data_IF_944770764182
#
_entry.id   IF_944770764182
#
_cell.length_a   1.000
_cell.length_b   1.000
_cell.length_c   1.000
_cell.angle_alpha   90.00
_cell.angle_beta   90.00
_cell.angle_gamma   90.00
#
_symmetry.space_group_name_H-M   'P 1'
#
loop_
_entity.id
_entity.type
_entity.pdbx_description
1 polymer ?
#
# COMPACT_ATOMS: atom_id res chain seq x y z
N UNK A 1 22.10 -3.70 5.90
CA UNK A 1 21.29 -2.66 6.59
C UNK A 1 21.28 -3.08 7.68
N UNK A 2 20.66 -2.32 8.86
CA UNK A 2 20.81 -2.78 10.65
C UNK A 2 19.49 -2.07 11.01
N UNK A 3 18.22 -2.57 11.83
CA UNK A 3 17.86 -2.29 12.75
C UNK A 3 16.81 -3.25 13.17
N UNK A 4 15.48 -3.18 13.08
CA UNK A 4 14.25 -3.57 13.95
C UNK A 4 14.21 -5.01 12.67
N UNK A 5 14.32 -4.39 11.83
CA UNK A 5 14.06 -5.42 10.64
C UNK A 5 15.31 -6.59 10.25
N UNK A 6 16.35 -6.50 11.42
CA UNK A 6 17.54 -7.31 11.59
C UNK A 6 18.68 -6.76 10.80
N UNK A 7 19.31 -7.84 9.58
CA UNK A 7 20.51 -6.95 8.75
C UNK A 7 20.55 -7.75 7.57
N UNK A 8 19.68 -8.52 7.06
CA UNK A 8 19.32 -8.60 5.66
C UNK A 8 20.33 -9.31 4.82
N UNK A 9 20.49 -10.37 5.39
CA UNK A 9 21.71 -11.29 5.05
C UNK A 9 20.96 -12.78 4.36
N UNK A 10 20.08 -12.85 4.85
CA UNK A 10 18.89 -14.01 4.55
C UNK A 10 18.95 -15.55 6.14
N UNK A 11 19.67 -14.75 7.11
CA UNK A 11 20.01 -15.65 7.89
C UNK A 11 19.03 -15.01 9.35
N UNK A 12 17.72 -15.63 9.26
CA UNK A 12 17.09 -15.65 10.61
C UNK A 12 17.14 -15.90 11.95
N UNK A 13 18.72 -16.47 12.14
CA UNK A 13 18.70 -16.71 13.57
C UNK A 13 19.77 -15.36 14.50
N UNK A 14 20.45 -14.79 13.23
CA UNK A 14 21.32 -13.45 13.66
C UNK A 14 20.66 -12.07 13.62
N UNK A 15 19.32 -12.25 12.92
CA UNK A 15 18.94 -10.65 13.00
C UNK A 15 18.51 -10.04 14.37
N UNK A 16 18.11 -11.34 15.56
CA UNK A 16 18.57 -9.62 16.82
C UNK A 16 19.92 -9.98 17.15
N UNK A 17 20.66 -9.38 16.33
CA UNK A 17 22.26 -8.61 16.45
C UNK A 17 22.11 -7.11 17.17
N UNK A 18 22.51 -6.99 18.50
CA UNK A 18 23.13 -5.56 18.64
C UNK A 18 24.09 -5.02 18.36
N UNK A 19 23.94 -3.27 18.23
CA UNK A 19 24.63 -2.61 17.36
C UNK A 19 26.44 -3.62 17.39
N UNK A 20 26.21 -3.67 18.85
CA UNK A 20 27.67 -4.61 19.22
C UNK A 20 28.22 -5.70 18.88
N UNK A 21 27.45 -6.25 17.77
CA UNK A 21 27.48 -7.73 17.20
C UNK A 21 27.29 -8.94 18.21
N UNK A 22 26.76 -8.71 19.19
CA UNK A 22 26.01 -9.65 20.12
C UNK A 22 25.16 -10.09 19.90
N UNK A 23 24.38 -11.31 20.13
CA UNK A 23 23.33 -12.01 19.75
C UNK A 23 22.38 -11.17 21.29
N UNK A 24 21.06 -10.37 21.33
CA UNK A 24 20.51 -10.52 22.39
C UNK A 24 19.54 -11.21 22.22
N UNK A 25 18.66 -11.30 23.52
CA UNK A 25 17.16 -11.75 23.82
C UNK A 25 15.91 -10.18 23.26
N UNK A 26 14.69 -10.59 22.67
CA UNK A 26 13.96 -9.81 22.00
C UNK A 26 14.18 -8.29 22.55
N UNK A 27 13.52 -8.24 23.68
CA UNK A 27 13.66 -7.13 24.74
C UNK A 27 14.62 -6.39 24.64
N UNK A 28 15.81 -6.99 24.75
CA UNK A 28 16.92 -6.14 24.58
C UNK A 28 17.49 -5.57 23.48
N UNK A 29 17.34 -6.64 22.40
CA UNK A 29 17.33 -6.11 20.59
C UNK A 29 16.49 -4.78 20.84
N UNK A 30 14.95 -4.90 20.96
CA UNK A 30 14.46 -3.61 20.64
C UNK A 30 14.19 -2.29 21.26
N UNK A 31 14.82 -2.66 22.90
CA UNK A 31 15.26 -1.58 23.76
C UNK A 31 16.40 -0.68 23.06
N UNK A 32 17.66 -1.28 22.45
CA UNK A 32 18.61 -1.19 21.79
C UNK A 32 18.78 -0.09 20.17
N UNK A 33 17.70 -0.03 19.60
CA UNK A 33 16.91 0.45 18.28
C UNK A 33 16.16 1.39 18.97
N UNK A 34 16.29 2.07 20.12
CA UNK A 34 14.97 3.01 20.66
C UNK A 34 15.88 4.46 20.18
N UNK A 35 15.37 5.03 19.62
CA UNK A 35 15.69 6.60 19.14
C UNK A 35 15.41 7.61 20.43
N UNK A 36 14.35 7.70 21.03
CA UNK A 36 14.55 8.43 22.32
C UNK A 36 14.58 7.50 23.17
N UNK A 37 15.63 7.96 24.35
CA UNK A 37 16.23 7.23 25.46
C UNK A 37 15.24 7.50 26.73
N UNK A 38 14.68 8.68 27.01
CA UNK A 38 13.64 8.90 27.71
C UNK A 38 12.32 8.09 27.73
N UNK A 39 12.05 7.87 26.93
CA UNK A 39 10.66 6.71 26.39
C UNK A 39 10.77 5.71 27.24
N UNK A 40 9.31 5.43 28.42
CA UNK A 40 9.72 4.12 28.69
C UNK A 40 9.32 2.85 27.84
N UNK A 41 9.98 1.78 28.60
CA UNK A 41 9.06 0.78 27.79
C UNK A 41 8.01 0.72 28.31
N UNK A 42 6.99 0.25 27.67
CA UNK A 42 5.58 -0.36 28.28
C UNK A 42 5.66 -1.85 28.51
N UNK A 43 5.29 -2.02 29.88
CA UNK A 43 5.25 -3.44 30.34
C UNK A 43 4.71 -3.93 29.69
N UNK A 44 4.49 -5.41 28.95
CA UNK A 44 3.80 -6.44 28.33
C UNK A 44 2.65 -7.03 28.88
N UNK A 45 1.50 -6.32 29.01
CA UNK A 45 0.11 -6.71 29.71
C UNK A 45 -0.25 -7.79 29.00
N UNK A 46 -0.12 -9.03 29.21
CA UNK A 46 -1.16 -9.87 28.58
C UNK A 46 -2.35 -10.36 29.54
N UNK A 47 -3.10 -9.94 29.50
CA UNK A 47 -4.93 -10.55 29.96
C UNK A 47 -4.76 -11.53 30.25
N UNK A 48 -5.04 -12.21 31.31
CA UNK A 48 -4.80 -13.36 31.21
C UNK A 48 -5.73 -14.78 30.59
N UNK A 49 -7.38 -14.35 30.22
CA UNK A 49 -7.99 -14.89 29.58
C UNK A 49 -8.57 -13.89 27.98
N UNK A 50 -8.11 -14.38 26.71
CA UNK A 50 -9.15 -14.14 25.85
C UNK A 50 -9.46 -15.25 25.27
N UNK A 51 -10.48 -15.96 26.08
CA UNK A 51 -11.94 -16.63 25.39
C UNK A 51 -13.06 -15.84 24.51
N UNK A 52 -13.12 -15.44 23.34
CA UNK A 52 -13.72 -14.52 22.81
C UNK A 52 -13.75 -14.98 21.33
N UNK A 53 -15.39 -15.54 21.51
CA UNK A 53 -15.38 -16.36 20.25
C UNK A 53 -15.65 -15.78 18.84
N UNK A 54 -15.56 -14.33 19.01
CA UNK A 54 -16.10 -13.91 18.00
C UNK A 54 -14.32 -13.39 17.13
N UNK A 55 -13.54 -13.22 18.15
CA UNK A 55 -12.21 -13.24 18.24
C UNK A 55 -11.64 -14.66 17.05
N UNK A 56 -12.07 -15.22 18.04
CA UNK A 56 -11.39 -17.01 17.22
C UNK A 56 -12.05 -16.80 16.01
N UNK A 57 -13.51 -17.12 15.64
CA UNK A 57 -14.30 -16.83 14.74
C UNK A 57 -13.48 -16.03 13.52
N UNK A 58 -13.13 -14.86 13.95
CA UNK A 58 -12.58 -13.63 12.74
C UNK A 58 -10.85 -14.30 12.96
N UNK A 59 -9.76 -14.50 13.61
CA UNK A 59 -8.84 -14.75 13.31
C UNK A 59 -8.47 -16.44 13.00
N UNK A 60 -9.72 -17.06 12.79
CA UNK A 60 -9.68 -18.69 12.31
C UNK A 60 -10.01 -18.70 10.79
N UNK A 61 -10.06 -17.62 9.60
CA UNK A 61 -10.31 -17.42 8.38
C UNK A 61 -8.62 -17.44 8.13
N UNK A 62 -7.63 -17.61 9.06
CA UNK A 62 -6.41 -17.27 8.51
C UNK A 62 -6.49 -18.65 8.08
N UNK A 63 -6.67 -19.52 8.74
CA UNK A 63 -6.40 -21.26 8.52
C UNK A 63 -7.56 -21.94 7.24
N UNK A 64 -8.51 -21.20 6.90
CA UNK A 64 -9.48 -21.53 5.94
C UNK A 64 -8.36 -22.77 4.87
N UNK A 65 -8.94 -23.20 4.07
CA UNK A 65 -8.48 -23.93 3.32
C UNK A 65 -8.16 -23.08 1.75
N UNK A 66 -8.79 -21.89 1.51
CA UNK A 66 -8.42 -21.11 0.63
C UNK A 66 -7.11 -20.48 0.87
N UNK A 67 -6.75 -20.69 2.18
CA UNK A 67 -5.56 -19.86 2.02
C UNK A 67 -3.97 -20.85 2.32
N UNK A 68 -4.36 -21.99 3.00
CA UNK A 68 -2.99 -23.18 2.59
C UNK A 68 -2.03 -23.19 1.90
N UNK A 69 -2.36 -22.75 0.57
CA UNK A 69 -1.01 -22.60 -0.54
C UNK A 69 -0.40 -21.31 -0.09
N UNK A 70 -0.77 -20.70 1.05
CA UNK A 70 0.18 -19.47 1.85
C UNK A 70 0.86 -20.04 2.82
N UNK A 71 0.89 -20.77 3.09
CA UNK A 71 1.25 -22.23 4.53
C UNK A 71 3.13 -22.16 3.77
N UNK A 72 3.37 -22.13 2.52
CA UNK A 72 5.02 -22.11 1.93
C UNK A 72 5.53 -20.76 2.56
N UNK A 73 4.97 -19.69 2.62
CA UNK A 73 5.78 -18.44 2.56
C UNK A 73 5.24 -18.00 4.65
N UNK A 74 3.97 -18.55 5.19
CA UNK A 74 3.60 -18.15 6.11
C UNK A 74 3.33 -18.99 7.22
N UNK A 75 3.42 -19.07 8.19
CA UNK A 75 3.27 -20.17 8.66
C UNK A 75 1.90 -19.46 9.66
N UNK A 76 0.35 -19.70 9.01
CA UNK A 76 -0.59 -19.23 9.41
C UNK A 76 -0.94 -19.68 10.70
N UNK A 77 -0.68 -21.00 11.37
CA UNK A 77 -1.04 -21.12 12.51
C UNK A 77 -0.44 -20.15 13.77
N UNK A 78 1.10 -19.81 13.86
CA UNK A 78 1.62 -18.65 14.48
C UNK A 78 1.02 -17.75 14.42
N UNK A 79 0.79 -17.02 13.06
CA UNK A 79 0.04 -15.71 12.66
C UNK A 79 -1.19 -15.73 13.30
N UNK A 80 -1.93 -16.85 13.13
CA UNK A 80 -3.76 -17.47 13.62
C UNK A 80 -3.45 -16.62 15.19
N UNK A 81 -2.35 -17.37 16.21
CA UNK A 81 -1.81 -17.02 17.46
C UNK A 81 -1.91 -15.75 17.84
N UNK A 82 -1.07 -15.12 16.71
CA UNK A 82 -0.75 -13.65 17.03
C UNK A 82 -1.77 -12.55 16.46
N UNK A 83 -2.68 -12.95 15.36
CA UNK A 83 -3.89 -12.45 15.73
C UNK A 83 -5.19 -12.07 16.97
N UNK A 84 -4.84 -13.80 17.27
CA UNK A 84 -5.96 -13.57 18.85
C UNK A 84 -5.11 -12.90 19.82
N UNK A 85 -3.65 -12.95 19.91
CA UNK A 85 -2.92 -11.97 20.98
C UNK A 85 -3.20 -10.50 20.73
N UNK A 86 -3.12 -10.07 19.52
CA UNK A 86 -3.39 -8.24 19.55
C UNK A 86 -4.89 -7.92 19.54
N UNK A 87 -5.92 -8.62 18.44
CA UNK A 87 -7.00 -8.75 19.23
C UNK A 87 -7.42 -8.56 20.69
N UNK A 88 -7.19 -9.42 21.66
CA UNK A 88 -7.39 -9.13 22.85
C UNK A 88 -6.67 -8.51 23.88
N UNK A 89 -5.68 -7.52 23.25
CA UNK A 89 -4.95 -6.84 23.67
C UNK A 89 -5.16 -5.38 23.76
N UNK A 90 -6.12 -5.21 22.52
CA UNK A 90 -6.76 -3.87 21.98
C UNK A 90 -7.85 -3.73 22.73
N UNK A 91 -8.45 -2.75 23.03
CA UNK A 91 -9.35 -1.63 23.55
C UNK A 91 -10.62 -2.70 22.22
N UNK A 92 -11.62 -2.83 23.12
CA UNK A 92 -13.44 -3.59 22.52
C UNK A 92 -13.51 -2.70 20.95
N UNK A 93 -13.30 -1.16 21.24
CA UNK A 93 -13.64 -0.18 20.00
C UNK A 93 -13.01 -0.38 18.76
N UNK A 94 -11.76 -0.67 19.20
CA UNK A 94 -10.42 -0.97 17.63
C UNK A 94 -10.76 -2.32 17.28
N UNK A 95 -11.36 -3.31 17.93
CA UNK A 95 -10.58 -4.64 17.92
C UNK A 95 -10.98 -4.91 16.55
N UNK A 96 -11.98 -4.93 15.83
CA UNK A 96 -12.41 -5.45 14.19
C UNK A 96 -11.32 -4.22 13.54
N UNK A 97 -11.22 -3.13 13.48
CA UNK A 97 -10.04 -2.93 12.96
C UNK A 97 -8.92 -3.03 12.95
N UNK A 98 -8.72 -3.71 14.10
CA UNK A 98 -7.30 -4.34 14.33
C UNK A 98 -7.13 -5.42 13.60
N UNK A 99 -7.68 -6.05 14.11
CA UNK A 99 -7.74 -7.96 13.01
C UNK A 99 -7.98 -7.67 11.56
N UNK A 100 -8.81 -6.37 11.41
CA UNK A 100 -8.84 -6.39 9.64
C UNK A 100 -7.42 -6.11 9.44
N UNK A 101 -6.72 -5.18 9.89
CA UNK A 101 -5.34 -4.55 9.49
C UNK A 101 -4.40 -5.85 9.69
N UNK A 102 -4.57 -6.62 10.56
CA UNK A 102 -3.63 -8.00 10.93
C UNK A 102 -3.54 -9.00 9.66
N UNK A 103 -5.08 -9.39 9.46
CA UNK A 103 -5.06 -10.35 8.34
C UNK A 103 -5.25 -9.70 7.47
N UNK A 104 -5.52 -8.72 7.02
CA UNK A 104 -5.04 -8.72 5.60
C UNK A 104 -3.65 -7.98 5.27
N UNK A 105 -2.97 -7.67 6.20
CA UNK A 105 -1.23 -7.51 6.13
C UNK A 105 -0.48 -9.11 5.71
N UNK A 106 -0.71 -10.00 6.96
CA UNK A 106 -0.50 -11.13 6.62
C UNK A 106 -1.01 -12.09 4.61
N UNK A 107 -2.11 -11.80 4.30
CA UNK A 107 -2.65 -11.93 3.64
C UNK A 107 -2.10 -11.28 2.21
N UNK A 108 -1.38 -9.68 2.64
CA UNK A 108 -0.75 -8.95 0.95
C UNK A 108 0.77 -10.21 0.95
N UNK A 109 0.96 -10.67 2.42
CA UNK A 109 2.61 -11.32 2.07
C UNK A 109 2.09 -12.67 1.17
N UNK A 110 1.31 -13.78 1.30
CA UNK A 110 0.47 -14.69 0.30
C UNK A 110 0.63 -13.61 -1.51
N UNK A 111 -0.25 -12.94 -1.40
CA UNK A 111 -0.47 -12.32 -2.91
C UNK A 111 0.65 -12.39 -3.39
N UNK A 112 1.60 -11.30 -2.66
CA UNK A 112 2.99 -10.99 -3.27
C UNK A 112 4.12 -12.06 -3.41
N UNK A 113 3.94 -12.98 -3.14
CA UNK A 113 4.56 -14.61 -2.74
C UNK A 113 3.71 -15.08 -4.34
N UNK A 114 2.60 -14.20 -5.30
CA UNK A 114 2.36 -14.80 -6.06
C UNK A 114 0.77 -15.86 -5.84
N UNK A 115 0.49 -16.50 -4.97
CA UNK A 115 -0.68 -16.78 -3.86
C UNK A 115 -1.83 -15.95 -4.17
N UNK A 116 -2.52 -15.64 -5.31
CA UNK A 116 -3.93 -14.93 -5.33
C UNK A 116 -4.84 -16.21 -5.34
N UNK A 117 -5.09 -15.80 -3.66
CA UNK A 117 -7.17 -15.83 -3.62
C UNK A 117 -7.54 -14.44 -3.82
N UNK A 118 -7.91 -14.53 -5.01
CA UNK A 118 -9.02 -13.85 -5.38
C UNK A 118 -10.37 -12.83 -4.68
N UNK A 119 -10.07 -13.26 -3.01
CA UNK A 119 -10.98 -13.30 -2.14
C UNK A 119 -10.70 -12.55 -0.71
N UNK A 120 -9.93 -11.69 -1.21
CA UNK A 120 -8.92 -11.50 0.09
C UNK A 120 -9.22 -9.94 0.62
N UNK A 121 -9.36 -8.64 -0.02
CA UNK A 121 -10.09 -7.79 0.74
C UNK A 121 -11.85 -7.73 0.56
N UNK A 122 -12.52 -8.13 -0.33
CA UNK A 122 -13.91 -7.85 -0.41
C UNK A 122 -14.70 -8.90 0.27
N UNK A 123 -13.92 -10.41 0.76
CA UNK A 123 -14.80 -11.58 1.62
C UNK A 123 -14.71 -11.51 2.72
N UNK A 124 -13.47 -11.05 3.31
CA UNK A 124 -13.92 -10.38 4.81
C UNK A 124 -15.49 -9.74 4.52
N UNK A 125 -16.89 -9.64 3.94
CA UNK A 125 -17.22 -8.27 3.53
C UNK A 125 -18.37 -8.42 4.61
N UNK A 126 -18.55 -9.15 5.90
CA UNK A 126 -19.02 -8.77 6.71
C UNK A 126 -18.34 -8.47 7.97
N UNK A 127 -17.10 -9.02 8.13
CA UNK A 127 -16.41 -8.76 9.38
C UNK A 127 -15.53 -7.42 8.99
N UNK A 128 -15.10 -7.30 7.87
CA UNK A 128 -13.69 -6.25 7.48
C UNK A 128 -14.36 -5.38 6.16
N UNK A 129 -15.47 -4.59 6.42
CA UNK A 129 -15.88 -4.09 5.31
C UNK A 129 -14.86 -2.76 4.52
N UNK A 130 -14.23 -2.60 3.40
CA UNK A 130 -13.67 -1.74 2.82
C UNK A 130 -14.79 -0.71 2.50
N UNK A 131 -15.05 0.34 2.72
CA UNK A 131 -15.67 1.35 2.74
C UNK A 131 -14.57 2.40 2.20
N UNK A 132 -14.43 2.72 0.51
CA UNK A 132 -14.01 3.80 -0.12
C UNK A 132 -14.23 4.87 -0.08
N UNK A 133 -13.48 5.71 0.47
CA UNK A 133 -14.03 7.68 0.07
C UNK A 133 -14.40 7.69 -0.80
N UNK A 134 -15.31 9.14 -0.94
CA UNK A 134 -16.26 9.61 -1.67
C UNK A 134 -16.41 8.78 -2.84
N UNK A 135 -15.81 9.13 -4.12
CA UNK A 135 -16.71 8.40 -5.04
C UNK A 135 -15.99 6.43 -5.77
N UNK A 136 -15.06 6.45 -4.56
CA UNK A 136 -13.75 5.61 -4.79
C UNK A 136 -14.66 4.16 -4.81
N UNK A 137 -13.77 3.24 -5.40
CA UNK A 137 -14.57 1.78 -5.89
C UNK A 137 -13.44 0.89 -4.89
N UNK A 138 -13.93 -0.08 -4.77
CA UNK A 138 -12.86 -1.04 -3.95
C UNK A 138 -12.98 -1.87 -5.30
N UNK A 139 -11.62 -2.28 -5.77
CA UNK A 139 -10.68 -3.36 -6.74
C UNK A 139 -10.07 -4.42 -5.95
N UNK A 140 -9.82 -5.63 -6.26
CA UNK A 140 -9.19 -6.64 -6.25
C UNK A 140 -7.63 -6.54 -6.95
N UNK A 141 -7.70 -5.87 -7.54
CA UNK A 141 -6.36 -6.03 -9.01
C UNK A 141 -6.78 -4.47 -9.59
N UNK A 142 -6.27 -3.36 -9.21
CA UNK A 142 -6.01 -2.03 -9.46
C UNK A 142 -4.52 -1.82 -10.27
N UNK A 143 -4.13 -1.44 -11.22
CA UNK A 143 -2.60 -1.00 -11.59
C UNK A 143 -2.34 0.03 -11.00
N UNK A 144 -1.54 0.31 -10.16
CA UNK A 144 -1.12 1.55 -9.45
C UNK A 144 -0.26 2.58 -10.70
N UNK A 145 -0.30 2.51 -11.75
CA UNK A 145 -0.17 2.79 -13.12
C UNK A 145 -1.22 3.46 -13.99
N UNK A 146 -1.21 4.54 -14.55
CA UNK A 146 -2.68 4.81 -15.27
C UNK A 146 -3.56 5.39 -14.35
N UNK A 147 -3.40 5.43 -13.16
CA UNK A 147 -4.79 5.68 -12.36
C UNK A 147 -4.62 7.13 -11.74
N UNK A 148 -3.94 7.24 -12.28
CA UNK A 148 -3.76 9.17 -11.97
C UNK A 148 -4.03 9.86 -13.29
N UNK A 149 -3.89 11.55 -13.40
CA UNK A 149 -3.84 12.09 -14.16
C UNK A 149 -1.79 12.46 -14.64
N UNK A 150 -1.51 12.56 -13.55
CA UNK A 150 -0.11 12.06 -14.02
C UNK A 150 0.76 11.06 -14.44
N UNK A 151 0.19 9.82 -14.32
CA UNK A 151 0.98 8.62 -14.74
C UNK A 151 -0.06 7.93 -15.80
N UNK A 152 -0.81 8.63 -16.69
CA UNK A 152 -1.79 8.36 -17.98
C UNK A 152 -0.19 7.70 -18.94
N UNK A 153 0.97 8.88 -18.78
CA UNK A 153 1.80 8.24 -20.12
C UNK A 153 3.06 7.89 -19.59
N UNK A 154 2.53 6.67 -18.47
CA UNK A 154 4.01 6.02 -18.05
C UNK A 154 4.32 4.64 -18.23
N UNK A 155 5.38 4.37 -18.52
CA UNK A 155 5.47 3.08 -18.58
C UNK A 155 5.85 2.51 -17.02
N UNK A 156 4.87 1.40 -17.25
CA UNK A 156 5.03 0.69 -15.84
C UNK A 156 5.12 -0.93 -16.26
N UNK A 157 5.18 -1.75 -14.95
CA UNK A 157 5.25 -3.00 -14.69
C UNK A 157 4.02 -3.51 -14.69
N UNK A 158 3.16 -4.57 -14.76
CA UNK A 158 2.28 -5.79 -14.74
C UNK A 158 1.89 -5.39 -13.09
N UNK A 159 2.39 -4.99 -12.24
CA UNK A 159 1.80 -5.07 -10.65
C UNK A 159 0.89 -4.21 -10.43
N UNK A 160 -0.33 -4.97 -9.96
CA UNK A 160 -1.63 -4.53 -9.13
C UNK A 160 -1.50 -4.68 -7.48
N UNK A 161 -2.48 -3.68 -7.21
CA UNK A 161 -3.05 -3.53 -5.65
C UNK A 161 -4.24 -3.66 -5.41
N UNK A 162 -4.66 -4.55 -4.41
CA UNK A 162 -5.92 -3.84 -4.02
C UNK A 162 -6.46 -3.04 -3.38
N UNK A 163 -7.22 -2.19 -3.55
CA UNK A 163 -7.75 -1.13 -2.75
C UNK A 163 -8.51 -0.41 -3.15
N UNK A 164 -8.83 0.93 -2.75
CA UNK A 164 -9.97 1.83 -3.39
C UNK A 164 -9.27 2.81 -4.42
N UNK A 165 -9.65 2.88 -6.10
CA UNK A 165 -9.65 3.64 -6.94
C UNK A 165 -10.48 4.16 -7.55
N UNK A 166 -10.02 5.37 -8.41
CA UNK A 166 -11.27 5.60 -9.09
C UNK A 166 -12.13 4.52 -9.71
N UNK A 167 -13.45 5.02 -10.35
CA UNK A 167 -14.60 3.96 -10.88
C UNK A 167 -13.52 3.91 -12.59
N UNK A 168 -13.48 3.10 -12.87
CA UNK A 168 -13.41 2.26 -13.97
C UNK A 168 -13.35 3.42 -15.46
N UNK A 169 -12.78 4.26 -16.42
CA UNK A 169 -12.68 4.82 -17.08
C UNK A 169 -12.30 6.50 -16.68
N UNK A 170 -12.15 6.93 -14.92
CA UNK A 170 -11.96 8.11 -14.17
C UNK A 170 -10.08 7.60 -13.70
N UNK A 171 -10.05 8.87 -13.46
CA UNK A 171 -8.49 9.06 -13.20
C UNK A 171 -8.59 10.06 -12.30
N UNK A 172 -7.45 9.98 -10.98
CA UNK A 172 -7.21 10.66 -9.92
C UNK A 172 -6.43 12.20 -10.24
N UNK A 173 -7.02 12.64 -9.73
CA UNK A 173 -6.64 14.45 -10.45
C UNK A 173 -5.69 14.94 -9.23
N UNK A 174 -4.70 15.73 -9.69
CA UNK A 174 -3.99 16.60 -8.44
C UNK A 174 -4.95 16.94 -7.13
N UNK A 175 -5.76 17.01 -6.77
CA UNK A 175 -6.37 17.49 -5.82
C UNK A 175 -7.11 16.32 -5.09
N UNK A 176 -6.87 15.06 -5.90
CA UNK A 176 -7.69 13.46 -5.36
C UNK A 176 -9.05 13.32 -5.41
N UNK A 177 -10.02 14.14 -6.81
CA UNK A 177 -10.74 13.88 -7.68
C UNK A 177 -10.42 13.21 -8.58
N UNK A 178 -12.02 12.02 -8.84
CA UNK A 178 -11.67 11.38 -9.77
C UNK A 178 -12.60 11.76 -11.41
N UNK A 179 -11.50 12.30 -12.43
CA UNK A 179 -12.23 12.89 -13.47
C UNK A 179 -12.34 12.26 -14.37
N UNK A 180 -12.67 12.76 -15.53
CA UNK A 180 -13.00 11.83 -16.46
C UNK A 180 -10.90 12.52 -17.53
N UNK A 181 -10.44 11.08 -18.11
CA UNK A 181 -9.72 11.46 -19.11
C UNK A 181 -9.65 12.94 -19.64
N UNK A 182 -10.75 13.31 -20.44
CA UNK A 182 -10.63 14.71 -20.70
C UNK A 182 -10.40 15.89 -19.92
N UNK A 183 -10.50 15.66 -18.82
CA UNK A 183 -10.05 16.87 -17.94
C UNK A 183 -8.63 16.63 -16.69
N UNK A 184 -8.12 15.58 -17.60
CA UNK A 184 -6.78 15.32 -16.99
C UNK A 184 -5.89 16.45 -17.65
N UNK A 185 -5.39 17.10 -16.78
CA UNK A 185 -3.98 17.73 -17.05
C UNK A 185 -2.97 17.30 -17.45
N UNK A 186 -1.92 17.56 -18.22
CA UNK A 186 -0.45 16.78 -18.78
C UNK A 186 1.09 17.08 -17.76
N UNK A 187 1.31 16.17 -17.65
CA UNK A 187 2.67 16.31 -17.18
C UNK A 187 3.51 15.75 -18.22
N UNK A 188 4.50 17.53 -18.32
CA UNK A 188 5.65 17.11 -19.76
C UNK A 188 6.84 17.87 -19.41
N UNK A 189 8.10 17.64 -19.61
CA UNK A 189 9.22 18.34 -19.50
C UNK A 189 9.19 18.90 -17.84
N UNK A 190 8.76 17.98 -17.10
CA UNK A 190 9.15 18.57 -15.60
C UNK A 190 8.02 19.21 -14.81
N UNK A 191 7.34 19.64 -15.99
CA UNK A 191 6.16 20.81 -15.58
C UNK A 191 4.90 20.23 -16.11
N UNK A 192 3.60 20.78 -14.59
CA UNK A 192 2.73 20.52 -15.39
C UNK A 192 1.20 21.54 -16.09
N UNK A 193 0.82 21.09 -16.93
CA UNK A 193 -0.54 21.56 -17.70
C UNK A 193 -1.96 21.48 -17.67
N UNK A 194 -2.12 22.51 -17.70
CA UNK A 194 -3.97 22.48 -17.61
C UNK A 194 -4.27 21.51 -18.63
N UNK A 195 -5.97 20.81 -18.43
CA UNK A 195 -6.39 19.83 -19.54
C UNK A 195 -6.32 21.44 -20.70
N UNK A 196 -6.88 21.45 -21.92
CA UNK A 196 -6.65 21.39 -22.89
C UNK A 196 -5.75 23.04 -22.77
N UNK A 197 -4.95 23.26 -22.06
CA UNK A 197 -3.90 24.17 -22.59
C UNK A 197 -3.10 24.19 -23.76
N UNK A 198 -2.81 25.61 -23.96
CA UNK A 198 -1.74 25.70 -25.49
C UNK A 198 -0.89 25.88 -25.25
N UNK A 199 0.49 25.55 -25.14
CA UNK A 199 1.74 25.86 -24.83
C UNK A 199 2.59 26.31 -25.86
N UNK A 200 3.14 27.48 -26.15
CA UNK A 200 4.19 27.43 -27.38
C UNK A 200 5.34 27.14 -26.65
N UNK A 201 6.11 26.18 -27.17
CA UNK A 201 7.90 26.38 -26.73
C UNK A 201 8.73 27.00 -27.84
N UNK A 202 9.05 28.40 -27.78
CA UNK A 202 9.47 28.90 -29.23
C UNK A 202 10.77 28.79 -29.14
N UNK A 203 12.25 27.91 -28.32
CA UNK A 203 12.98 27.81 -28.09
C UNK A 203 13.04 26.19 -28.93
N UNK A 204 12.01 25.77 -29.02
CA UNK A 204 12.05 24.26 -29.69
C UNK A 204 11.19 24.55 -30.96
N UNK A 205 10.37 25.43 -30.61
CA UNK A 205 9.73 25.36 -32.69
C UNK A 205 8.38 24.51 -32.25
N UNK A 206 8.02 24.58 -30.75
CA UNK A 206 7.14 23.79 -30.78
C UNK A 206 5.54 24.89 -30.06
N UNK A 207 4.22 24.01 -30.85
CA UNK A 207 2.95 24.49 -30.00
C UNK A 207 2.69 22.88 -29.54
N UNK A 208 2.34 22.85 -28.15
CA UNK A 208 2.10 21.67 -27.89
C UNK A 208 0.41 21.99 -26.97
N UNK A 209 -0.81 21.79 -26.83
CA UNK A 209 -1.65 21.54 -26.74
C UNK A 209 -2.02 20.05 -25.42
N UNK A 210 -2.21 20.16 -24.64
CA UNK A 210 -2.69 19.17 -23.09
C UNK A 210 -3.83 18.38 -24.03
N UNK A 211 -4.01 17.30 -24.26
CA UNK A 211 -5.19 16.50 -24.47
C UNK A 211 -5.41 15.27 -23.96
N UNK A 212 -6.19 14.87 -23.05
CA UNK A 212 -6.81 13.68 -22.16
C UNK A 212 -5.94 13.55 -21.36
N UNK A 213 -4.80 14.17 -20.85
CA UNK A 213 -3.43 13.96 -20.19
C UNK A 213 -2.37 13.56 -20.53
N UNK A 214 -2.16 13.79 -22.06
CA UNK A 214 -1.08 13.32 -23.02
C UNK A 214 -0.95 14.74 -23.87
N UNK A 215 0.61 15.33 -24.07
CA UNK A 215 1.03 15.99 -24.79
C UNK A 215 1.10 16.41 -25.91
N UNK A 216 0.45 16.65 -26.76
CA UNK A 216 0.21 16.67 -28.29
C UNK A 216 1.17 17.81 -28.85
N UNK A 217 2.61 17.32 -29.11
CA UNK A 217 3.12 18.89 -29.74
C UNK A 217 3.68 19.15 -30.96
N UNK A 218 3.10 19.95 -32.39
CA UNK A 218 3.03 19.89 -33.74
C UNK A 218 4.59 21.07 -33.78
N UNK A 219 5.09 21.30 -34.96
CA UNK A 219 5.98 22.06 -34.97
C UNK A 219 5.05 23.39 -35.41
N UNK A 220 5.78 24.59 -34.98
CA UNK A 220 5.41 25.76 -35.19
C UNK A 220 6.50 26.72 -35.56
N UNK A 221 6.13 27.34 -36.48
CA UNK A 221 7.34 28.21 -37.28
C UNK A 221 7.22 29.20 -36.36
N UNK A 222 8.37 29.47 -35.92
CA UNK A 222 8.63 30.65 -35.22
C UNK A 222 9.08 31.92 -36.14
N UNK A 223 7.98 32.93 -36.55
CA UNK A 223 8.39 34.10 -37.14
C UNK A 223 10.03 34.66 -36.33
N UNK A 224 10.90 34.38 -36.71
CA UNK A 224 12.42 35.12 -36.24
C UNK A 224 12.48 36.90 -36.80
N UNK A 225 11.75 38.02 -36.87
CA UNK A 225 12.49 38.84 -37.15
C UNK A 225 14.01 39.00 -37.52
N UNK A 226 14.59 38.72 -38.18
CA UNK A 226 15.80 38.71 -38.49
C UNK A 226 16.29 40.27 -38.17
N UNK A 227 17.18 40.55 -37.61
CA UNK A 227 17.37 42.14 -37.00
C UNK A 227 18.21 42.87 -38.26
#
# INVERSE_FOLDING_TARGET
MRGLGGNYNGLQNDDFKLPSKKSAEVEEFVAAWRRDVTCKNTERYFPSICYDDDVEHVCGHLLDDANRPCGSVVELAKVHSMCVEDACNCNYEMRDQVICNFVTSVLSVCTNAGFTNTWLPIHLGEFCPIVCPDDRVLADCSSTCTTSCQSIDLFCTQACYAGCFCPPGTYESADGSCVSQEECGCYYRDAWYEARSITKFETLGLKCTCTSGSMQCDNYDVEKECP
#
